data_IF_482278695801
#
_entry.id   IF_482278695801
#
_cell.length_a   1.000
_cell.length_b   1.000
_cell.length_c   1.000
_cell.angle_alpha   90.00
_cell.angle_beta   90.00
_cell.angle_gamma   90.00
#
_symmetry.space_group_name_H-M   'P 1'
#
loop_
_entity.id
_entity.type
_entity.pdbx_description
1 polymer ?
#
# COMPACT_ATOMS: atom_id res chain seq x y z
N UNK A 1 16.36 11.62 16.12
CA UNK A 1 16.31 11.34 14.63
C UNK A 1 16.42 9.79 14.96
N UNK A 2 17.56 9.19 15.40
CA UNK A 2 17.99 7.83 15.51
C UNK A 2 16.64 6.88 15.83
N UNK A 3 15.83 7.26 16.75
CA UNK A 3 14.46 6.84 17.39
C UNK A 3 13.28 6.39 16.42
N UNK A 4 13.47 7.85 15.48
CA UNK A 4 11.64 8.23 14.64
C UNK A 4 13.09 7.49 13.53
N UNK A 5 14.09 7.44 12.72
CA UNK A 5 14.46 6.52 11.36
C UNK A 5 13.73 5.34 11.48
N UNK A 6 14.20 4.61 13.09
CA UNK A 6 14.16 3.25 13.59
C UNK A 6 12.85 3.02 13.26
N UNK A 7 11.67 4.05 13.92
CA UNK A 7 10.17 3.69 13.70
C UNK A 7 9.57 3.39 12.27
N UNK A 8 10.45 4.90 11.51
CA UNK A 8 10.20 4.91 10.39
C UNK A 8 10.42 3.35 9.71
N UNK A 9 11.84 2.83 9.75
CA UNK A 9 11.97 1.74 9.48
C UNK A 9 11.63 -0.06 9.29
N UNK A 10 10.95 0.40 10.73
CA UNK A 10 9.69 -0.50 11.36
C UNK A 10 8.42 -0.80 10.58
N UNK A 11 8.23 0.39 10.40
CA UNK A 11 6.60 0.42 9.43
C UNK A 11 7.02 0.12 8.31
N UNK A 12 7.73 0.66 7.58
CA UNK A 12 8.10 0.61 6.01
C UNK A 12 8.49 -0.86 5.72
N UNK A 13 9.23 -1.75 6.77
CA UNK A 13 9.15 -3.31 7.21
C UNK A 13 8.13 -3.69 6.88
N UNK A 14 7.08 -3.44 7.69
CA UNK A 14 5.63 -4.13 7.78
C UNK A 14 4.79 -3.63 6.51
N UNK A 15 5.31 -2.73 5.97
CA UNK A 15 4.41 -2.44 4.42
C UNK A 15 4.69 -3.16 3.21
N UNK A 16 5.85 -3.88 3.40
CA UNK A 16 6.51 -4.19 2.59
C UNK A 16 5.75 -5.80 2.55
N UNK A 17 6.29 -6.73 4.06
CA UNK A 17 5.53 -7.83 4.57
C UNK A 17 3.74 -8.06 3.92
N UNK A 18 3.28 -7.08 4.28
CA UNK A 18 1.64 -6.83 4.13
C UNK A 18 1.53 -6.82 2.59
N UNK A 19 2.70 -5.93 1.53
CA UNK A 19 2.80 -5.97 0.22
C UNK A 19 2.14 -7.81 -0.41
N UNK A 20 3.93 -8.57 0.36
CA UNK A 20 4.06 -9.83 -0.38
C UNK A 20 3.14 -10.62 0.18
N UNK A 21 2.67 -10.67 1.31
CA UNK A 21 1.05 -11.59 1.72
C UNK A 21 0.09 -11.30 0.29
N UNK A 22 0.10 -10.11 0.35
CA UNK A 22 -0.97 -9.76 -0.26
C UNK A 22 -1.40 -10.52 -1.60
N UNK A 23 0.18 -10.05 -2.24
CA UNK A 23 0.69 -10.79 -3.59
C UNK A 23 0.28 -12.21 -4.08
N UNK A 24 1.43 -12.95 -2.72
CA UNK A 24 0.87 -14.45 -2.73
C UNK A 24 -0.34 -14.74 -2.73
N UNK A 25 -1.56 -14.25 -1.63
CA UNK A 25 -2.52 -13.94 -1.77
C UNK A 25 -3.60 -14.04 -3.49
N UNK A 26 -3.07 -12.85 -4.29
CA UNK A 26 -3.32 -12.53 -5.40
C UNK A 26 -2.71 -14.22 -5.88
N UNK A 27 -1.60 -14.48 -6.03
CA UNK A 27 -1.32 -15.19 -7.21
C UNK A 27 -1.95 -16.85 -6.90
N UNK A 28 -2.37 -16.88 -5.83
CA UNK A 28 -2.75 -18.18 -5.32
C UNK A 28 -4.06 -17.72 -5.49
N UNK A 29 -4.71 -17.47 -6.02
CA UNK A 29 -6.26 -17.22 -6.40
C UNK A 29 -6.98 -17.16 -4.92
N UNK A 30 -6.59 -17.43 -4.16
CA UNK A 30 -6.79 -17.23 -2.29
C UNK A 30 -8.11 -15.76 -1.86
N UNK A 31 -7.33 -14.63 -3.08
CA UNK A 31 -7.48 -13.31 -2.16
C UNK A 31 -9.02 -13.40 -2.42
N UNK A 32 -9.82 -12.53 -1.50
CA UNK A 32 -11.18 -12.09 -1.78
C UNK A 32 -10.88 -10.56 -1.60
N UNK A 33 -12.66 -10.02 -2.29
CA UNK A 33 -12.61 -8.79 -2.63
C UNK A 33 -12.36 -8.08 -1.05
N UNK A 34 -12.89 -8.76 0.08
CA UNK A 34 -12.74 -8.09 1.29
C UNK A 34 -10.97 -7.74 1.73
N UNK A 35 -10.26 -8.99 1.43
CA UNK A 35 -8.81 -8.67 1.39
C UNK A 35 -8.52 -7.82 0.62
N UNK A 36 -8.40 -7.46 -0.40
CA UNK A 36 -8.08 -6.55 -1.53
C UNK A 36 -8.40 -5.15 -0.50
N UNK A 37 -9.82 -4.69 -0.15
CA UNK A 37 -10.33 -4.03 0.68
C UNK A 37 -9.32 -3.41 1.75
N UNK A 38 -9.33 -4.26 2.55
CA UNK A 38 -8.78 -4.37 3.83
C UNK A 38 -7.33 -4.15 3.79
N UNK A 39 -6.67 -4.74 2.94
CA UNK A 39 -4.81 -4.15 2.36
C UNK A 39 -5.08 -2.85 1.95
N UNK A 40 -5.64 -2.35 0.67
CA UNK A 40 -5.75 -0.63 0.31
C UNK A 40 -6.11 0.31 1.62
N UNK A 41 -6.76 -0.37 2.48
CA UNK A 41 -7.71 0.93 3.74
C UNK A 41 -6.34 0.98 4.34
N UNK A 42 -5.64 -0.68 4.60
CA UNK A 42 -4.21 -0.50 5.47
C UNK A 42 -2.84 0.09 4.82
N UNK A 43 -2.71 -0.19 3.61
CA UNK A 43 -2.09 0.53 3.27
C UNK A 43 -1.65 2.47 2.95
N UNK A 44 -3.11 2.85 2.73
CA UNK A 44 -3.42 4.39 2.79
C UNK A 44 -3.37 4.77 3.86
N UNK A 45 -3.49 4.30 4.82
CA UNK A 45 -3.18 4.74 6.72
C UNK A 45 -1.88 4.59 6.66
N UNK A 46 -1.12 3.26 6.16
CA UNK A 46 0.34 3.31 6.51
C UNK A 46 1.18 3.91 5.95
N UNK A 47 0.65 4.88 4.53
CA UNK A 47 1.08 5.59 3.50
C UNK A 47 1.33 7.07 4.27
N UNK A 48 -0.05 7.97 4.78
CA UNK A 48 0.09 8.87 5.40
C UNK A 48 1.14 8.63 6.89
N UNK A 49 1.12 7.64 7.27
CA UNK A 49 1.72 7.77 8.77
C UNK A 49 3.33 8.00 8.24
N UNK A 50 3.73 7.43 7.32
CA UNK A 50 4.81 7.59 6.56
C UNK A 50 5.51 8.77 6.08
N UNK A 51 4.72 9.55 5.56
CA UNK A 51 4.76 10.79 5.18
C UNK A 51 4.82 11.65 6.14
N UNK A 52 4.25 11.67 7.36
CA UNK A 52 4.31 12.31 8.65
C UNK A 52 5.61 12.22 9.24
N UNK A 53 6.19 10.98 9.10
CA UNK A 53 7.50 10.73 10.17
C UNK A 53 8.64 11.15 9.21
N UNK A 54 8.23 11.12 7.99
CA UNK A 54 9.03 11.41 6.86
C UNK A 54 9.52 13.22 7.13
N UNK A 55 7.79 13.93 7.26
CA UNK A 55 8.20 15.21 7.11
C UNK A 55 9.09 15.55 8.39
N UNK A 56 8.62 15.17 9.46
CA UNK A 56 9.14 15.25 10.95
C UNK A 56 10.60 14.85 10.95
N UNK A 57 11.41 13.63 10.04
CA UNK A 57 12.77 13.67 9.67
C UNK A 57 13.23 14.55 9.11
N UNK A 58 12.89 14.94 7.86
CA UNK A 58 13.42 15.79 7.42
C UNK A 58 13.38 17.62 7.94
N UNK A 59 12.27 17.96 8.47
CA UNK A 59 12.64 19.13 9.47
C UNK A 59 13.88 19.14 10.53
N UNK A 60 14.31 17.89 11.22
CA UNK A 60 15.51 17.41 11.40
C UNK A 60 16.47 17.67 11.47
N UNK A 61 16.77 17.94 10.09
CA UNK A 61 18.12 16.96 9.10
C UNK A 61 18.93 18.81 8.48
N UNK A 62 20.34 18.41 8.24
CA UNK A 62 20.59 19.30 7.83
C UNK A 62 20.74 19.39 6.15
N UNK A 63 21.33 20.37 5.22
CA UNK A 63 20.89 20.34 4.41
C UNK A 63 21.35 19.35 3.54
N UNK A 64 22.52 19.03 3.71
CA UNK A 64 23.51 17.81 3.17
C UNK A 64 22.65 16.39 3.01
N UNK A 65 22.18 16.15 4.42
CA UNK A 65 21.20 14.64 4.88
C UNK A 65 19.88 14.64 4.20
N UNK A 66 19.34 16.12 3.91
CA UNK A 66 18.01 16.28 3.53
C UNK A 66 17.80 15.69 2.11
N UNK A 67 18.45 15.84 1.24
CA UNK A 67 18.51 15.24 -0.57
C UNK A 67 18.71 13.77 -0.39
N UNK A 68 19.14 13.03 0.15
CA UNK A 68 19.40 11.21 -0.07
C UNK A 68 17.75 11.00 0.87
N UNK A 69 17.22 11.59 1.68
CA UNK A 69 16.47 11.60 2.66
C UNK A 69 14.94 11.38 1.38
N UNK A 70 14.80 12.41 1.19
CA UNK A 70 13.59 13.01 0.46
C UNK A 70 13.76 11.92 -0.99
N UNK A 71 14.45 11.22 -1.61
CA UNK A 71 14.78 10.68 -2.72
C UNK A 71 14.26 9.28 -1.83
N UNK A 72 14.68 8.36 -0.81
CA UNK A 72 14.33 7.73 -0.38
C UNK A 72 12.93 7.42 0.32
N UNK A 73 12.48 8.46 1.03
CA UNK A 73 11.10 8.77 0.93
C UNK A 73 10.27 8.57 0.07
N UNK A 74 10.71 9.62 -1.15
CA UNK A 74 9.66 9.54 -2.51
C UNK A 74 9.94 7.84 -3.00
N UNK A 75 10.54 6.82 -3.20
CA UNK A 75 10.68 5.67 -3.44
C UNK A 75 9.83 4.81 -2.98
N UNK A 76 10.21 5.21 -1.66
CA UNK A 76 8.68 4.30 -0.76
C UNK A 76 7.65 5.02 -1.08
N UNK A 77 7.29 5.48 -0.65
CA UNK A 77 5.71 6.65 -1.40
C UNK A 77 5.63 6.04 -2.69
N UNK A 78 6.32 6.21 -3.72
CA UNK A 78 6.00 5.71 -5.20
C UNK A 78 5.72 3.61 -5.19
N UNK A 79 6.47 3.19 -4.16
CA UNK A 79 6.09 1.78 -3.71
C UNK A 79 4.59 1.60 -3.65
N UNK A 80 4.21 2.12 -2.32
CA UNK A 80 2.60 2.44 -1.74
C UNK A 80 2.26 2.35 -2.58
N UNK A 81 2.54 3.48 -3.97
CA UNK A 81 1.21 3.91 -4.41
C UNK A 81 0.98 3.02 -5.75
N UNK A 82 1.83 2.53 -6.37
CA UNK A 82 1.78 1.34 -6.92
C UNK A 82 1.29 0.35 -6.65
N UNK A 83 1.26 -0.27 -5.53
CA UNK A 83 0.78 -1.37 -5.11
C UNK A 83 -1.27 -1.07 -4.64
N UNK A 84 -1.00 -0.04 -4.14
CA UNK A 84 -2.58 0.58 -4.16
C UNK A 84 -3.26 0.58 -5.64
N UNK A 85 -2.60 1.26 -6.29
CA UNK A 85 -3.10 0.73 -8.10
C UNK A 85 -3.94 -0.63 -8.16
N UNK A 86 -2.59 -1.60 -8.13
CA UNK A 86 -2.25 -3.02 -8.77
C UNK A 86 -3.66 -3.03 -7.65
N UNK A 87 -3.75 -3.31 -6.15
CA UNK A 87 -5.41 -3.81 -5.69
C UNK A 87 -6.60 -3.43 -5.76
N UNK A 88 -6.75 -1.93 -6.32
CA UNK A 88 -7.88 -0.94 -7.19
C UNK A 88 -8.29 -1.72 -8.55
N UNK A 89 -7.12 -2.24 -9.30
CA UNK A 89 -6.86 -3.24 -10.76
C UNK A 89 -7.94 -4.46 -10.24
N UNK A 90 -6.99 -5.06 -9.05
CA UNK A 90 -7.38 -6.42 -8.87
C UNK A 90 -9.25 -6.09 -8.49
N UNK A 91 -9.44 -5.35 -7.49
CA UNK A 91 -11.05 -5.25 -6.94
C UNK A 91 -11.95 -5.28 -8.75
N UNK A 92 -11.26 -4.44 -9.32
CA UNK A 92 -12.18 -4.27 -11.10
C UNK A 92 -12.57 -5.50 -11.39
N UNK A 93 -11.56 -6.51 -11.90
CA UNK A 93 -11.19 -7.75 -12.29
C UNK A 93 -11.91 -8.79 -11.19
N UNK A 94 -12.00 -8.69 -10.05
CA UNK A 94 -13.17 -9.52 -9.25
C UNK A 94 -14.57 -9.16 -9.60
N UNK A 95 -14.80 -7.91 -9.43
CA UNK A 95 -15.87 -7.62 -9.92
C UNK A 95 -16.70 -8.20 -11.11
N UNK A 96 -15.95 -7.88 -12.33
CA UNK A 96 -16.08 -8.32 -13.58
C UNK A 96 -16.27 -9.84 -13.85
N UNK A 97 -15.67 -10.80 -12.97
CA UNK A 97 -15.66 -11.90 -12.60
C UNK A 97 -17.12 -12.74 -12.14
N UNK A 98 -18.28 -11.73 -11.96
CA UNK A 98 -18.75 -12.02 -11.38
C UNK A 98 -20.33 -12.19 -11.87
N UNK A 99 -20.82 -13.05 -12.40
CA UNK A 99 -21.88 -13.56 -13.37
C UNK A 99 -22.76 -12.27 -13.62
N UNK A 100 -23.33 -11.97 -13.86
CA UNK A 100 -24.71 -11.18 -13.85
C UNK A 100 -25.39 -12.53 -13.97
N UNK A 101 -26.42 -12.85 -13.09
CA UNK A 101 -27.28 -13.74 -13.40
C UNK A 101 -28.71 -12.83 -13.86
N UNK A 102 -28.65 -12.69 -15.05
CA UNK A 102 -29.39 -11.81 -15.69
C UNK A 102 -30.95 -12.96 -15.47
N UNK A 103 -31.66 -12.93 -14.10
CA UNK A 103 -32.73 -13.27 -13.91
C UNK A 103 -33.79 -13.45 -15.60
N UNK A 104 -34.00 -14.60 -16.55
CA UNK A 104 -34.80 -14.93 -17.34
C UNK A 104 -35.90 -14.73 -16.30
N UNK A 105 -37.09 -13.60 -16.50
CA UNK A 105 -38.69 -13.64 -16.22
C UNK A 105 -39.16 -14.31 -17.89
N UNK A 106 -38.88 -15.58 -17.48
CA UNK A 106 -39.95 -16.29 -18.56
C UNK A 106 -41.42 -16.07 -18.15
N UNK A 107 -42.40 -15.19 -18.57
CA UNK A 107 -43.88 -14.88 -18.47
C UNK A 107 -44.15 -13.74 -19.64
#
# INVERSE_FOLDING_TARGET
MDKLKAVRGGHRSAVTRQIHKTHEKINEGEITRRDIHSAIENLERKHELLQKLDAEILDSLDAESVEQEILDADEFNQHIDINIRRYKECDLELRSSTPVIIGREES
#
